data_IF_221229514607
#
_entry.id   IF_221229514607
#
_cell.length_a   1.000
_cell.length_b   1.000
_cell.length_c   1.000
_cell.angle_alpha   90.00
_cell.angle_beta   90.00
_cell.angle_gamma   90.00
#
_symmetry.space_group_name_H-M   'P 1'
#
loop_
_entity.id
_entity.type
_entity.pdbx_description
1 polymer ?
#
# COMPACT_ATOMS: atom_id res chain seq x y z
N UNK A 1 -9.92 9.79 -32.59
CA UNK A 1 -8.54 10.65 -32.92
C UNK A 1 -7.89 10.16 -31.70
N UNK A 2 -6.91 9.72 -31.94
CA UNK A 2 -5.68 9.16 -30.83
C UNK A 2 -4.88 10.15 -30.48
N UNK A 3 -4.88 10.13 -29.65
CA UNK A 3 -4.16 11.25 -28.86
C UNK A 3 -2.47 11.09 -28.10
N UNK A 4 -1.55 11.65 -29.22
CA UNK A 4 -0.39 10.87 -28.51
C UNK A 4 0.12 11.37 -27.52
N UNK A 5 0.02 10.13 -26.37
CA UNK A 5 0.44 10.53 -25.29
C UNK A 5 2.05 10.12 -24.96
N UNK A 6 2.90 11.40 -24.92
CA UNK A 6 4.27 10.98 -25.03
C UNK A 6 4.11 10.62 -23.82
N UNK A 7 5.40 9.94 -23.75
CA UNK A 7 5.88 8.53 -22.57
C UNK A 7 5.79 9.43 -21.17
N UNK A 8 4.91 9.80 -20.54
CA UNK A 8 4.81 9.78 -19.18
C UNK A 8 5.11 9.11 -18.31
N UNK A 9 6.23 9.01 -17.55
CA UNK A 9 6.16 7.88 -16.60
C UNK A 9 5.19 7.84 -15.62
N UNK A 10 5.01 7.20 -15.07
CA UNK A 10 3.66 7.03 -14.63
C UNK A 10 4.00 7.07 -12.66
N UNK A 11 5.12 6.13 -12.26
CA UNK A 11 5.70 6.01 -11.25
C UNK A 11 6.86 7.31 -11.00
N UNK A 12 6.46 7.34 -9.70
CA UNK A 12 7.68 8.75 -8.74
C UNK A 12 7.63 8.18 -7.32
N UNK A 13 8.16 9.20 -6.18
CA UNK A 13 8.54 8.91 -5.28
C UNK A 13 7.77 10.21 -4.54
N UNK A 14 7.02 9.63 -3.16
CA UNK A 14 6.52 10.20 -2.39
C UNK A 14 7.47 10.62 -0.88
N UNK A 15 7.35 11.62 -0.45
CA UNK A 15 7.67 12.02 1.04
C UNK A 15 7.41 12.30 1.71
N UNK A 16 7.31 12.48 3.21
CA UNK A 16 6.55 12.43 3.94
C UNK A 16 6.52 11.70 5.43
N UNK A 17 5.97 11.46 6.17
CA UNK A 17 5.75 11.08 7.65
C UNK A 17 4.99 10.15 7.94
N UNK A 18 5.81 9.34 8.92
CA UNK A 18 4.07 7.98 9.39
C UNK A 18 4.13 8.54 10.82
N UNK A 19 3.02 8.80 11.26
CA UNK A 19 2.61 8.86 12.98
C UNK A 19 1.80 7.60 13.38
N UNK A 20 2.41 7.11 14.55
CA UNK A 20 1.60 5.94 15.28
C UNK A 20 1.21 6.74 16.60
N UNK A 21 0.11 7.14 17.33
CA UNK A 21 -0.26 7.07 18.73
C UNK A 21 -1.38 5.77 19.05
N UNK A 22 -0.82 5.78 20.59
CA UNK A 22 -1.75 4.64 20.96
C UNK A 22 -2.63 5.07 22.93
N UNK A 23 -3.19 5.05 23.35
CA UNK A 23 -3.64 5.56 24.56
C UNK A 23 -2.98 4.88 25.57
N UNK A 24 -3.11 3.53 25.60
CA UNK A 24 -2.46 2.92 26.69
C UNK A 24 -1.17 1.89 25.92
N UNK A 25 -0.06 1.70 26.91
CA UNK A 25 0.85 2.45 27.48
C UNK A 25 0.90 3.75 26.56
N UNK A 26 0.48 4.99 27.04
CA UNK A 26 0.77 6.23 26.35
C UNK A 26 2.02 6.84 25.71
N UNK A 27 1.86 6.35 24.22
CA UNK A 27 3.17 6.51 23.32
C UNK A 27 2.63 6.94 21.90
N UNK A 28 3.96 8.12 21.57
CA UNK A 28 3.15 8.65 20.15
C UNK A 28 4.95 8.80 19.92
N UNK A 29 4.72 8.31 18.08
CA UNK A 29 5.97 8.02 17.45
C UNK A 29 5.48 8.96 16.67
N UNK A 30 6.86 9.91 15.57
CA UNK A 30 6.40 10.52 14.63
C UNK A 30 7.91 10.17 13.51
N UNK A 31 7.87 9.74 12.28
CA UNK A 31 9.00 9.54 11.54
C UNK A 31 9.11 9.79 10.25
N UNK A 32 10.23 10.78 9.35
CA UNK A 32 10.03 10.61 8.14
C UNK A 32 9.99 9.29 7.56
N UNK A 33 9.36 9.10 6.27
CA UNK A 33 9.74 8.45 4.81
C UNK A 33 9.58 8.90 3.88
N UNK A 34 9.93 7.77 3.37
CA UNK A 34 9.90 7.72 1.74
C UNK A 34 9.43 6.79 0.76
N UNK A 35 8.51 6.85 0.07
CA UNK A 35 7.70 6.01 -0.68
C UNK A 35 8.16 5.80 -2.19
N UNK A 36 8.60 4.93 -2.77
CA UNK A 36 8.20 4.34 -3.99
C UNK A 36 6.43 4.29 -4.60
N UNK A 37 5.85 5.01 -5.80
CA UNK A 37 4.75 5.02 -5.63
C UNK A 37 4.85 4.31 -7.32
N UNK A 38 5.02 3.28 -7.62
CA UNK A 38 5.26 1.99 -9.15
C UNK A 38 4.07 1.95 -9.45
N UNK A 39 3.42 2.04 -10.64
CA UNK A 39 2.32 1.60 -11.92
C UNK A 39 3.11 0.29 -12.32
N UNK A 40 2.57 -0.57 -11.70
CA UNK A 40 3.14 -2.15 -11.81
C UNK A 40 3.67 -2.58 -13.71
N UNK A 41 3.02 -1.91 -14.40
CA UNK A 41 3.60 -2.41 -15.93
C UNK A 41 4.69 -1.88 -16.06
N UNK A 42 5.13 -0.56 -15.66
CA UNK A 42 6.56 0.17 -15.95
C UNK A 42 7.54 0.03 -14.79
N UNK A 43 7.47 -0.58 -13.84
CA UNK A 43 8.25 -0.91 -12.76
C UNK A 43 9.79 -1.59 -13.17
N UNK A 44 9.65 -2.08 -14.04
CA UNK A 44 10.93 -2.49 -14.76
C UNK A 44 11.77 -1.74 -15.45
N UNK A 45 11.37 -0.38 -16.04
CA UNK A 45 11.52 0.53 -16.67
C UNK A 45 11.84 1.86 -16.42
N UNK A 46 11.19 1.92 -14.97
CA UNK A 46 11.44 2.67 -13.96
C UNK A 46 12.75 2.66 -12.96
N UNK A 47 12.81 1.17 -12.64
CA UNK A 47 14.22 0.51 -12.28
C UNK A 47 15.37 0.97 -12.87
N UNK A 48 15.34 1.21 -14.45
CA UNK A 48 16.13 1.40 -14.86
C UNK A 48 16.94 2.71 -15.31
N UNK A 49 15.89 4.06 -14.72
CA UNK A 49 16.40 5.76 -14.73
C UNK A 49 17.31 5.69 -13.91
N UNK A 50 17.92 4.95 -13.00
CA UNK A 50 19.05 5.06 -12.07
C UNK A 50 19.92 3.56 -11.82
N UNK A 51 21.40 4.13 -12.19
CA UNK A 51 22.20 2.99 -12.34
C UNK A 51 22.30 2.50 -10.61
N UNK A 52 21.25 3.08 -9.34
CA UNK A 52 21.19 2.49 -8.37
C UNK A 52 20.14 1.97 -7.79
N UNK A 53 19.31 1.36 -8.56
CA UNK A 53 18.30 1.21 -9.01
C UNK A 53 17.89 -0.38 -9.57
N UNK A 54 17.28 -1.24 -9.54
CA UNK A 54 17.39 -2.44 -10.08
C UNK A 54 15.88 -3.38 -9.91
N UNK A 55 15.09 -4.06 -10.84
CA UNK A 55 14.11 -5.34 -10.78
C UNK A 55 14.91 -6.23 -10.63
N UNK A 56 14.83 -7.29 -9.87
CA UNK A 56 15.19 -8.47 -9.33
C UNK A 56 16.48 -8.70 -9.25
N UNK A 57 17.14 -7.65 -8.99
CA UNK A 57 18.38 -8.11 -8.59
C UNK A 57 19.09 -7.18 -8.19
N UNK A 58 20.17 -7.65 -7.18
CA UNK A 58 20.65 -7.03 -5.94
C UNK A 58 21.14 -5.32 -6.27
N UNK A 59 21.00 -4.58 -5.67
CA UNK A 59 21.65 -3.09 -6.13
C UNK A 59 21.43 -2.18 -4.71
N UNK A 60 21.49 -1.13 -4.56
CA UNK A 60 21.33 -0.46 -3.29
C UNK A 60 19.97 0.26 -3.21
N UNK A 61 19.00 -0.01 -4.50
CA UNK A 61 17.65 0.10 -3.96
C UNK A 61 16.98 -1.06 -5.35
N UNK A 62 16.75 -1.92 -4.52
CA UNK A 62 15.74 -3.48 -5.49
C UNK A 62 14.56 -3.71 -5.10
N UNK A 63 13.74 -3.98 -6.55
CA UNK A 63 12.50 -3.97 -6.26
C UNK A 63 12.14 -5.84 -6.45
N UNK A 64 11.36 -7.13 -5.79
CA UNK A 64 11.49 -8.14 -5.62
C UNK A 64 10.16 -8.27 -5.60
N UNK A 65 9.35 -8.86 -6.57
CA UNK A 65 7.70 -8.97 -6.62
C UNK A 65 7.32 -9.93 -5.28
N UNK A 66 8.39 -10.57 -4.86
CA UNK A 66 8.27 -11.45 -3.55
C UNK A 66 8.38 -11.49 -2.43
N UNK A 67 9.02 -9.51 -2.27
CA UNK A 67 8.32 -9.19 -1.52
C UNK A 67 6.66 -9.04 -1.09
N UNK A 68 6.17 -9.14 -2.01
CA UNK A 68 4.53 -8.99 -1.97
C UNK A 68 3.69 -9.79 -1.61
N UNK A 69 2.85 -9.73 -1.15
CA UNK A 69 1.69 -10.57 -1.14
C UNK A 69 1.91 -11.80 -0.62
N UNK A 70 2.88 -12.26 0.00
CA UNK A 70 3.91 -13.83 0.00
C UNK A 70 4.47 -14.34 -1.34
N UNK A 71 4.46 -13.65 -2.10
CA UNK A 71 5.44 -13.89 -3.41
C UNK A 71 5.66 -15.00 -4.17
N UNK A 72 4.30 -15.81 -4.77
CA UNK A 72 4.92 -17.31 -5.20
C UNK A 72 4.03 -16.70 -6.38
N UNK A 73 3.49 -16.20 -7.13
CA UNK A 73 3.66 -15.60 -8.45
C UNK A 73 3.84 -14.11 -8.92
N UNK A 74 3.65 -14.15 -10.12
CA UNK A 74 3.47 -12.54 -10.51
C UNK A 74 2.38 -11.86 -9.79
N UNK A 75 3.19 -10.43 -9.49
CA UNK A 75 2.57 -9.84 -8.26
C UNK A 75 1.27 -9.21 -9.05
N UNK A 76 0.96 -8.63 -10.35
CA UNK A 76 -0.23 -8.39 -10.70
C UNK A 76 -1.41 -9.48 -10.28
N UNK A 77 -1.18 -10.85 -10.87
CA UNK A 77 -1.92 -12.30 -10.97
C UNK A 77 -2.52 -12.07 -9.16
N UNK A 78 -1.57 -11.87 -8.24
CA UNK A 78 -1.87 -12.38 -6.81
C UNK A 78 -2.76 -11.21 -6.48
N UNK A 79 -2.68 -9.68 -6.57
CA UNK A 79 -3.37 -8.68 -6.62
C UNK A 79 -4.77 -8.84 -7.04
N UNK A 80 -5.02 -9.48 -8.60
CA UNK A 80 -6.17 -9.81 -8.99
C UNK A 80 -6.86 -10.83 -8.30
N UNK A 81 -6.04 -12.04 -7.96
CA UNK A 81 -6.54 -12.77 -7.06
C UNK A 81 -6.96 -12.77 -5.76
N UNK A 82 -6.71 -12.20 -5.29
CA UNK A 82 -6.97 -11.24 -3.76
C UNK A 82 -7.92 -10.51 -3.68
N UNK A 83 -8.28 -9.72 -5.19
CA UNK A 83 -9.62 -8.99 -5.21
C UNK A 83 -10.92 -9.81 -5.78
N UNK A 84 -10.26 -10.95 -6.66
CA UNK A 84 -11.51 -11.89 -6.96
C UNK A 84 -11.77 -12.69 -5.60
N UNK A 85 -11.24 -12.88 -4.81
CA UNK A 85 -11.51 -13.91 -3.78
C UNK A 85 -12.75 -12.81 -2.59
N UNK A 86 -12.11 -11.74 -2.84
CA UNK A 86 -13.54 -11.32 -1.47
C UNK A 86 -14.64 -10.52 -2.97
N UNK A 87 -14.63 -9.57 -3.96
CA UNK A 87 -15.41 -8.99 -4.71
C UNK A 87 -16.21 -10.10 -5.40
N UNK A 88 -15.76 -11.38 -5.80
CA UNK A 88 -16.28 -12.23 -7.46
C UNK A 88 -16.19 -11.76 -8.47
N UNK A 89 -15.11 -10.79 -8.62
CA UNK A 89 -15.03 -9.86 -9.95
C UNK A 89 -13.98 -9.95 -10.41
N UNK A 90 -13.77 -10.20 -11.65
CA UNK A 90 -12.16 -10.32 -12.71
C UNK A 90 -11.87 -8.66 -12.58
N UNK A 91 -11.29 -8.24 -12.21
CA UNK A 91 -10.82 -7.19 -12.47
C UNK A 91 -9.62 -7.30 -13.53
N UNK A 92 -9.53 -5.99 -14.37
CA UNK A 92 -8.54 -5.79 -15.24
C UNK A 92 -8.13 -4.84 -15.09
N UNK A 93 -8.03 -3.72 -13.92
CA UNK A 93 -7.80 -2.11 -14.02
C UNK A 93 -6.63 -2.16 -14.12
N UNK A 94 -5.73 -1.13 -13.72
CA UNK A 94 -4.31 -0.64 -13.28
C UNK A 94 -3.97 -0.23 -12.04
N UNK A 95 -2.91 -0.99 -11.54
CA UNK A 95 -2.71 -1.55 -10.40
C UNK A 95 -0.88 -0.46 -9.71
N UNK A 96 -1.43 0.15 -8.96
CA UNK A 96 -0.03 0.92 -8.90
C UNK A 96 0.40 0.27 -7.16
N UNK A 97 1.33 0.46 -6.90
CA UNK A 97 2.15 -0.17 -5.30
C UNK A 97 3.17 1.00 -5.12
N UNK A 98 2.26 1.55 -4.07
CA UNK A 98 3.08 2.26 -2.48
C UNK A 98 3.94 1.35 -1.97
N UNK A 99 5.11 2.27 -1.88
CA UNK A 99 5.90 0.95 -1.25
C UNK A 99 7.34 1.05 -0.89
N UNK A 100 8.52 0.61 0.31
CA UNK A 100 9.56 1.07 0.12
C UNK A 100 10.07 -0.20 -0.26
N UNK A 101 11.22 0.48 -1.28
CA UNK A 101 12.35 -0.70 -2.06
C UNK A 101 13.01 -1.62 -0.81
N UNK A 102 13.33 -2.08 -1.33
CA UNK A 102 14.95 -2.87 -0.71
C UNK A 102 15.78 -2.00 -0.41
N UNK A 103 16.83 -1.98 0.64
CA UNK A 103 17.71 -1.16 0.72
C UNK A 103 19.05 -2.07 1.34
N UNK A 104 19.89 -2.12 0.08
CA UNK A 104 20.99 -3.22 0.14
C UNK A 104 20.92 -4.21 0.56
N UNK A 105 19.66 -4.74 0.18
CA UNK A 105 19.10 -6.29 0.01
C UNK A 105 18.26 -6.36 1.74
N UNK A 106 18.08 -5.55 2.31
CA UNK A 106 17.01 -5.22 3.09
C UNK A 106 15.99 -4.71 2.89
N UNK A 107 14.59 -5.63 3.67
CA UNK A 107 13.08 -5.18 3.00
C UNK A 107 12.49 -4.74 4.79
N UNK A 108 12.35 -3.51 5.20
CA UNK A 108 11.81 -2.98 5.80
C UNK A 108 10.51 -2.25 5.60
N UNK A 109 9.73 -3.36 5.26
CA UNK A 109 8.51 -2.48 4.25
C UNK A 109 7.17 -2.57 5.38
N UNK A 110 6.59 -1.75 6.40
CA UNK A 110 5.65 -1.94 7.27
C UNK A 110 4.17 -2.00 6.57
N UNK A 111 4.05 -1.39 5.92
CA UNK A 111 2.53 -1.76 4.96
C UNK A 111 2.73 -1.01 3.59
N UNK A 112 3.01 -2.37 2.45
CA UNK A 112 2.54 -1.78 1.37
C UNK A 112 1.15 -1.66 0.69
N UNK A 113 0.99 0.13 0.00
CA UNK A 113 -0.54 0.06 -0.33
C UNK A 113 -1.12 -0.30 -2.15
N UNK A 114 -1.83 -1.35 -2.68
CA UNK A 114 -2.10 -1.80 -4.05
C UNK A 114 -3.05 -0.77 -4.31
N UNK A 115 -2.67 0.10 -5.35
CA UNK A 115 -4.18 1.26 -5.72
C UNK A 115 -4.75 0.31 -6.72
N UNK A 116 -5.40 -0.05 -6.78
CA UNK A 116 -6.39 -0.56 -7.97
C UNK A 116 -7.54 0.13 -8.98
N UNK A 117 -6.95 0.69 -9.81
CA UNK A 117 -8.44 1.43 -10.89
C UNK A 117 -9.08 1.39 -12.00
N UNK A 118 -10.04 1.06 -11.88
CA UNK A 118 -10.80 0.73 -13.52
C UNK A 118 -10.47 1.66 -14.76
N UNK A 119 -11.14 1.21 -15.95
CA UNK A 119 -10.34 1.62 -17.15
C UNK A 119 -10.80 3.35 -17.23
N UNK A 120 -12.09 3.58 -16.16
CA UNK A 120 -12.15 4.76 -16.23
C UNK A 120 -11.18 5.51 -15.46
N UNK A 121 -10.01 5.34 -14.90
CA UNK A 121 -9.36 5.85 -13.94
C UNK A 121 -9.55 5.80 -12.35
N UNK A 122 -11.07 5.63 -12.45
CA UNK A 122 -11.33 5.42 -10.67
C UNK A 122 -11.20 4.38 -10.20
N UNK A 123 -10.97 4.47 -8.70
CA UNK A 123 -10.26 3.71 -7.60
C UNK A 123 -11.19 2.86 -7.02
N UNK A 124 -11.12 1.83 -7.18
CA UNK A 124 -11.91 0.82 -7.07
C UNK A 124 -11.59 0.17 -6.09
N UNK A 125 -10.37 -0.79 -5.90
CA UNK A 125 -10.17 -1.46 -4.22
C UNK A 125 -8.55 -0.90 -3.90
N UNK A 126 -8.16 -0.75 -2.76
CA UNK A 126 -6.93 -0.51 -1.86
C UNK A 126 -6.66 -2.12 -1.99
N UNK A 127 -5.11 -2.96 -1.98
CA UNK A 127 -4.98 -3.78 -0.77
C UNK A 127 -4.07 -3.34 0.22
N UNK A 128 -4.07 -3.44 1.47
CA UNK A 128 -2.78 -2.84 2.47
C UNK A 128 -2.53 -4.56 2.68
N UNK A 129 -1.23 -4.72 2.54
CA UNK A 129 -0.04 -5.70 2.98
C UNK A 129 0.62 -5.04 3.86
N UNK A 130 0.38 -5.54 5.11
CA UNK A 130 0.70 -5.15 6.10
C UNK A 130 1.85 -6.31 6.78
N UNK A 131 3.02 -5.61 7.17
CA UNK A 131 4.14 -6.77 8.14
C UNK A 131 4.65 -6.13 9.39
N UNK A 132 4.03 -7.13 10.12
CA UNK A 132 4.35 -6.49 11.45
C UNK A 132 5.79 -7.38 12.19
N UNK A 133 6.87 -6.09 12.21
CA UNK A 133 8.35 -6.46 12.62
C UNK A 133 7.91 -6.38 14.15
N UNK A 134 8.02 -7.24 14.91
CA UNK A 134 10.01 -8.18 14.88
C UNK A 134 9.13 -9.40 14.40
N UNK A 135 8.01 -9.88 14.63
CA UNK A 135 7.25 -10.77 14.87
C UNK A 135 6.93 -11.92 13.41
N UNK A 136 7.46 -11.29 12.27
CA UNK A 136 7.19 -11.50 11.03
C UNK A 136 5.77 -12.10 10.40
N UNK A 137 5.16 -11.61 11.03
CA UNK A 137 3.70 -11.62 10.46
C UNK A 137 3.33 -10.96 9.78
N UNK A 138 1.95 -11.13 8.88
CA UNK A 138 1.46 -11.06 6.98
C UNK A 138 0.46 -10.94 7.26
N UNK A 139 -0.18 -9.85 7.03
CA UNK A 139 -1.58 -9.47 7.03
C UNK A 139 -1.53 -8.55 5.98
N UNK A 140 -2.83 -9.15 5.06
CA UNK A 140 -3.68 -8.73 3.80
C UNK A 140 -4.92 -7.98 3.64
N UNK A 141 -5.08 -7.01 3.50
CA UNK A 141 -6.48 -6.35 3.59
C UNK A 141 -7.08 -6.08 2.61
N UNK A 142 -8.44 -6.32 1.63
CA UNK A 142 -8.75 -6.10 0.55
C UNK A 142 -10.20 -4.85 0.94
N UNK A 143 -9.89 -3.50 -0.01
CA UNK A 143 -10.68 -2.72 0.85
C UNK A 143 -11.39 -2.38 -0.59
N UNK A 144 -12.91 -2.63 -0.68
CA UNK A 144 -13.60 -1.69 -1.75
C UNK A 144 -14.18 -0.53 -1.47
N UNK A 145 -13.53 0.38 -2.79
CA UNK A 145 -13.46 1.55 -2.51
C UNK A 145 -14.38 2.36 -3.48
N UNK A 146 -15.37 1.61 -4.19
CA UNK A 146 -16.23 2.16 -5.27
C UNK A 146 -17.40 2.22 -4.56
N UNK A 147 -17.76 1.68 -3.24
CA UNK A 147 -18.82 1.92 -2.01
C UNK A 147 -19.25 2.81 -1.39
N UNK A 148 -17.92 3.96 -0.92
CA UNK A 148 -17.63 4.77 -0.05
C UNK A 148 -16.07 5.14 0.06
N UNK A 149 -15.84 6.57 0.28
CA UNK A 149 -14.67 7.06 0.75
C UNK A 149 -14.10 7.06 1.73
N UNK A 150 -14.90 6.66 2.73
CA UNK A 150 -14.74 6.56 4.27
C UNK A 150 -15.25 4.97 4.22
N UNK A 151 -14.59 3.88 4.72
CA UNK A 151 -15.10 2.52 4.86
C UNK A 151 -14.22 2.12 6.09
N UNK A 152 -16.01 2.42 6.77
CA UNK A 152 -15.68 1.86 8.06
C UNK A 152 -16.13 0.07 7.80
N UNK A 153 -15.18 -0.62 8.48
CA UNK A 153 -15.18 -2.24 8.22
C UNK A 153 -15.05 -2.95 10.05
N UNK A 154 -16.09 -3.03 10.23
CA UNK A 154 -16.23 -4.75 11.02
C UNK A 154 -15.34 -5.14 10.75
N UNK A 155 -15.22 -6.66 11.56
CA UNK A 155 -14.58 -6.94 11.89
C UNK A 155 -15.00 -8.55 10.66
N UNK A 156 -15.63 -8.38 9.49
CA UNK A 156 -16.23 -9.36 9.06
C UNK A 156 -15.47 -9.77 7.89
N UNK A 157 -14.34 -9.60 7.59
CA UNK A 157 -13.24 -10.26 6.35
C UNK A 157 -12.25 -11.07 7.48
N UNK A 158 -12.55 -12.30 7.32
CA UNK A 158 -10.99 -13.28 8.14
C UNK A 158 -9.72 -13.22 7.22
N UNK A 159 -9.18 -11.81 8.37
CA UNK A 159 -7.79 -11.91 7.69
C UNK A 159 -7.17 -10.90 8.82
N UNK A 160 -7.17 -11.13 10.27
CA UNK A 160 -5.90 -11.07 11.24
C UNK A 160 -6.03 -11.88 12.13
N UNK A 161 -5.21 -12.86 12.78
CA UNK A 161 -5.64 -13.48 14.03
C UNK A 161 -5.65 -13.37 15.63
N UNK A 162 -4.78 -12.07 15.46
CA UNK A 162 -3.53 -11.73 16.83
C UNK A 162 -4.04 -10.62 17.69
N UNK A 163 -5.54 -10.20 17.31
CA UNK A 163 -5.98 -9.16 18.11
C UNK A 163 -7.41 -9.29 19.10
N UNK A 164 -7.45 -8.85 19.91
CA UNK A 164 -8.69 -9.04 21.17
C UNK A 164 -10.23 -9.36 20.34
N UNK A 165 -11.25 -9.97 20.07
CA UNK A 165 -12.39 -9.93 19.28
C UNK A 165 -12.86 -8.95 19.16
N UNK A 166 -12.63 -8.13 20.10
CA UNK A 166 -13.27 -6.24 20.57
C UNK A 166 -12.44 -5.61 20.02
N UNK A 167 -12.05 -5.35 18.87
CA UNK A 167 -11.53 -4.59 18.02
C UNK A 167 -11.84 -4.43 16.74
N UNK A 168 -12.18 -2.80 16.13
CA UNK A 168 -13.15 -2.56 15.23
C UNK A 168 -11.39 -1.78 14.40
N UNK A 169 -11.72 -1.71 13.13
CA UNK A 169 -11.03 -0.55 12.07
C UNK A 169 -11.14 0.58 11.28
N UNK A 170 -11.30 1.21 11.63
CA UNK A 170 -11.60 2.24 11.10
C UNK A 170 -10.32 2.89 9.82
N UNK A 171 -10.49 2.50 8.41
CA UNK A 171 -9.44 3.17 7.56
C UNK A 171 -10.22 4.53 6.81
N UNK A 172 -9.38 5.37 6.50
CA UNK A 172 -9.57 6.32 5.87
C UNK A 172 -8.65 6.50 4.55
N UNK A 173 -8.59 6.59 3.56
CA UNK A 173 -7.90 7.36 2.64
C UNK A 173 -8.59 8.08 1.57
N UNK A 174 -7.41 8.80 1.16
CA UNK A 174 -7.87 9.48 -0.68
C UNK A 174 -7.35 8.89 -1.84
N UNK A 175 -7.84 9.03 -2.92
CA UNK A 175 -7.32 8.87 -4.24
C UNK A 175 -5.75 9.25 -4.15
N UNK A 176 -4.92 8.64 -4.82
CA UNK A 176 -3.50 9.09 -4.85
C UNK A 176 -3.46 10.17 -5.52
N UNK A 177 -2.38 10.71 -5.89
CA UNK A 177 -2.07 12.66 -6.54
C UNK A 177 -1.26 13.38 -5.73
N UNK A 178 -1.36 14.49 -5.66
CA UNK A 178 -0.26 15.43 -5.04
C UNK A 178 0.35 15.10 -3.62
N UNK A 179 -1.20 14.67 -3.13
CA UNK A 179 -0.60 13.91 -2.03
C UNK A 179 -1.68 12.52 -1.83
N UNK A 180 -0.67 11.93 -0.82
CA UNK A 180 -1.21 10.21 -0.13
C UNK A 180 -1.73 10.53 1.30
N UNK A 181 -2.88 10.12 1.59
CA UNK A 181 -3.37 10.10 3.10
C UNK A 181 -3.82 8.87 3.62
N UNK A 182 -3.26 8.08 4.34
CA UNK A 182 -3.70 6.62 4.94
C UNK A 182 -3.89 6.85 6.25
N UNK A 183 -4.86 6.77 7.24
CA UNK A 183 -5.38 6.53 8.29
C UNK A 183 -6.23 5.32 8.99
N UNK A 184 -5.18 4.71 10.04
CA UNK A 184 -6.45 3.84 10.72
C UNK A 184 -6.11 4.01 11.91
N UNK A 185 -7.62 3.89 12.39
CA UNK A 185 -8.17 4.03 13.63
C UNK A 185 -8.12 2.65 14.18
N UNK A 186 -7.96 2.25 15.26
CA UNK A 186 -8.33 0.73 15.85
C UNK A 186 -8.99 1.30 17.21
N UNK A 187 -10.35 0.99 17.32
CA UNK A 187 -10.87 1.51 18.54
C UNK A 187 -11.68 -0.56 19.14
N UNK A 188 -11.42 0.38 20.57
CA UNK A 188 -12.01 -1.18 21.21
C UNK A 188 -13.55 -1.19 22.07
N UNK A 189 -14.60 -1.97 22.23
CA UNK A 189 -15.69 -1.84 23.25
C UNK A 189 -15.50 -0.36 24.45
N UNK A 190 -14.39 -0.30 24.56
CA UNK A 190 -14.08 1.00 25.63
C UNK A 190 -13.60 2.07 25.49
N UNK A 191 -12.35 2.14 24.28
CA UNK A 191 -12.18 3.79 24.20
C UNK A 191 -10.89 3.49 22.77
N UNK A 192 -10.61 4.28 22.49
CA UNK A 192 -9.63 4.33 21.09
C UNK A 192 -8.19 3.73 21.43
N UNK A 193 -7.80 2.65 20.81
CA UNK A 193 -6.46 2.15 21.07
C UNK A 193 -5.66 2.62 20.70
N UNK A 194 -5.69 2.86 19.03
CA UNK A 194 -4.29 3.14 18.75
C UNK A 194 -4.97 4.05 17.45
N UNK A 195 -4.23 4.95 16.48
CA UNK A 195 -3.81 5.46 15.46
C UNK A 195 -2.73 5.57 14.80
N UNK A 196 -2.79 5.24 13.91
CA UNK A 196 -1.57 5.19 12.94
C UNK A 196 -1.76 5.89 11.20
N UNK A 197 -1.08 6.67 11.27
CA UNK A 197 -1.35 7.75 9.90
C UNK A 197 0.06 7.73 9.24
N UNK A 198 -0.05 7.83 7.64
CA UNK A 198 0.96 7.84 6.69
C UNK A 198 0.10 9.29 5.96
N UNK A 199 0.72 10.34 5.91
CA UNK A 199 0.94 11.42 5.05
C UNK A 199 2.00 11.94 4.33
N UNK A 200 1.92 11.86 2.89
CA UNK A 200 2.64 11.56 2.09
C UNK A 200 2.60 12.89 0.67
N UNK A 201 3.31 13.55 0.14
CA UNK A 201 3.55 14.11 -0.68
C UNK A 201 4.57 14.10 -1.75
N UNK A 202 4.10 14.54 -3.17
CA UNK A 202 4.66 13.41 -4.29
C UNK A 202 5.74 14.58 -4.13
N UNK A 203 6.76 13.57 -4.63
CA UNK A 203 8.31 14.54 -4.91
C UNK A 203 8.40 15.17 -6.45
N UNK A 204 8.49 16.04 -6.88
CA UNK A 204 8.18 16.97 -8.11
C UNK A 204 9.41 16.37 -8.61
N UNK A 205 9.20 15.82 -9.81
CA UNK A 205 10.97 15.40 -10.83
C UNK A 205 11.48 16.41 -10.85
N UNK A 206 13.06 16.27 -10.62
CA UNK A 206 14.12 17.06 -10.66
C UNK A 206 14.99 16.87 -12.30
#
# INVERSE_FOLDING_TARGET
MRGNRGNRVLSHFYEGKVSHARVAPRHALEYPVWFAYLHLDEVQDFCKLSKLCSYRKTNVFSFYEEDYLSGEKDLKTLVRQKIFEISKVNFEGEIFLLTTLRQLGYSMNPISLFYCFNKSQELQYIIADVHNTPWNERYVYVLECYKKRHINHLKEFHVSPFMPMDLSYEWNFNTPGEKIQVGIRVTSSNNSVMTANLNLKRVAPS
#
